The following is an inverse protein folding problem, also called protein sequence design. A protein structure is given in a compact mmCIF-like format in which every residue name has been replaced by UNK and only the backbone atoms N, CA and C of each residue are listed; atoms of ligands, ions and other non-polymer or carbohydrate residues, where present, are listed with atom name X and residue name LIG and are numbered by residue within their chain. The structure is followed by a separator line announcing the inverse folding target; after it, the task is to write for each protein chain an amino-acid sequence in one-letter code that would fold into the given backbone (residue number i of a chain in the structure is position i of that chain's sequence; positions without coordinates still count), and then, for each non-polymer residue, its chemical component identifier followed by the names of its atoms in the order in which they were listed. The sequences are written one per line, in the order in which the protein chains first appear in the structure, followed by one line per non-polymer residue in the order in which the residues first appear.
data_IF_164398951632
#
_entry.id   IF_164398951632
#
_cell.length_a   1.000
_cell.length_b   1.000
_cell.length_c   1.000
_cell.angle_alpha   90.00
_cell.angle_beta   90.00
_cell.angle_gamma   90.00
#
_symmetry.space_group_name_H-M   'P 1'
#
loop_
_entity.id
_entity.type
_entity.pdbx_description
1 polymer ?
#
# COMPACT_ATOMS: atom_id res chain seq x y z
N UNK A 1 12.51 -54.05 6.57
CA UNK A 1 12.41 -53.48 5.52
C UNK A 1 11.14 -52.68 4.39
N UNK A 2 9.51 -52.56 5.19
CA UNK A 2 8.78 -51.99 4.65
C UNK A 2 8.94 -50.36 4.80
N UNK A 3 9.54 -50.36 6.20
CA UNK A 3 9.90 -48.39 7.11
C UNK A 3 10.05 -47.86 6.03
N UNK A 4 11.37 -48.22 5.43
CA UNK A 4 12.12 -47.08 4.65
C UNK A 4 11.81 -47.04 3.40
N UNK A 5 10.94 -47.74 2.75
CA UNK A 5 9.99 -47.30 1.38
C UNK A 5 9.44 -46.79 1.97
N UNK A 6 8.59 -46.91 2.57
CA UNK A 6 7.43 -45.57 3.02
C UNK A 6 8.08 -43.97 3.04
N UNK A 7 9.25 -43.93 4.19
CA UNK A 7 9.93 -42.88 4.07
C UNK A 7 10.41 -42.18 2.82
N UNK A 8 10.90 -42.86 2.15
CA UNK A 8 11.27 -42.58 0.75
C UNK A 8 10.65 -41.71 -0.53
N UNK A 9 9.05 -42.81 0.20
CA UNK A 9 8.14 -41.99 -0.81
C UNK A 9 7.45 -40.62 -0.45
N UNK A 10 7.38 -40.48 0.88
CA UNK A 10 7.42 -39.45 1.61
C UNK A 10 8.06 -38.09 1.55
N UNK A 11 9.50 -38.38 1.26
CA UNK A 11 10.61 -37.66 0.67
C UNK A 11 10.30 -36.86 -0.50
N UNK A 12 9.71 -38.28 -1.08
CA UNK A 12 9.70 -37.72 -2.64
C UNK A 12 8.60 -36.74 -3.15
N UNK A 13 7.49 -37.00 -2.55
CA UNK A 13 5.62 -35.88 -2.25
C UNK A 13 6.36 -34.70 -2.20
N UNK A 14 7.35 -35.01 -0.53
CA UNK A 14 7.37 -33.67 -0.45
C UNK A 14 8.25 -32.45 -1.08
N UNK A 15 9.77 -33.79 -1.96
CA UNK A 15 10.44 -32.37 -3.04
C UNK A 15 8.95 -32.14 -4.67
N UNK A 16 8.43 -32.41 -4.63
CA UNK A 16 7.24 -32.24 -5.81
C UNK A 16 6.53 -31.33 -5.56
N UNK A 17 6.25 -31.31 -4.18
CA UNK A 17 5.82 -30.32 -3.57
C UNK A 17 6.06 -28.83 -3.71
N UNK A 18 7.46 -29.10 -3.54
CA UNK A 18 8.14 -27.54 -3.11
C UNK A 18 8.58 -27.32 -4.67
N UNK A 19 8.44 -28.31 -5.62
CA UNK A 19 8.79 -28.19 -6.91
C UNK A 19 7.88 -27.21 -7.85
N UNK A 20 6.55 -27.57 -7.37
CA UNK A 20 5.15 -27.14 -7.50
C UNK A 20 4.57 -25.56 -6.87
N UNK A 21 5.44 -25.48 -5.67
CA UNK A 21 4.92 -23.95 -5.77
C UNK A 21 5.55 -23.25 -6.66
N UNK A 22 4.74 -21.93 -6.99
CA UNK A 22 5.30 -20.88 -7.43
C UNK A 22 6.56 -20.26 -6.49
N UNK A 23 7.09 -19.72 -7.14
CA UNK A 23 8.22 -19.18 -6.67
C UNK A 23 7.15 -18.43 -5.34
N UNK A 24 7.80 -18.68 -4.04
CA UNK A 24 7.32 -17.74 -2.92
C UNK A 24 8.02 -17.02 -3.29
N UNK A 25 7.74 -15.56 -4.30
CA UNK A 25 8.44 -14.26 -3.97
C UNK A 25 8.66 -14.28 -2.61
N UNK A 26 9.88 -13.82 -2.13
CA UNK A 26 10.50 -13.78 -0.89
C UNK A 26 9.61 -12.14 -0.71
N UNK A 27 9.65 -11.56 0.05
CA UNK A 27 9.09 -10.34 0.87
C UNK A 27 10.59 -9.44 0.59
N UNK A 28 10.46 -8.42 -0.56
CA UNK A 28 11.99 -8.10 -1.30
C UNK A 28 12.38 -8.05 -2.74
N UNK A 29 11.51 -9.21 -3.40
CA UNK A 29 12.05 -9.36 -4.65
C UNK A 29 11.54 -8.33 -5.64
N UNK A 30 12.25 -7.20 -6.05
CA UNK A 30 12.28 -5.77 -6.22
C UNK A 30 11.75 -6.74 -7.78
N UNK A 31 10.29 -6.53 -8.86
CA UNK A 31 9.77 -6.95 -10.02
C UNK A 31 9.71 -5.73 -10.70
N UNK A 32 9.57 -6.45 -12.13
CA UNK A 32 9.35 -4.97 -13.32
C UNK A 32 7.91 -4.59 -13.20
N UNK A 33 7.80 -3.18 -12.87
CA UNK A 33 5.84 -2.75 -12.83
C UNK A 33 5.63 -3.49 -14.29
N UNK A 34 4.34 -3.71 -14.12
CA UNK A 34 3.86 -4.33 -15.55
C UNK A 34 3.15 -2.84 -16.53
N UNK A 35 3.82 -3.16 -17.63
CA UNK A 35 3.18 -1.43 -18.44
C UNK A 35 2.62 -1.72 -19.32
N UNK A 36 1.71 -0.90 -19.11
CA UNK A 36 0.33 -0.81 -20.15
C UNK A 36 0.89 -0.20 -21.70
N UNK A 37 1.32 -1.19 -22.33
CA UNK A 37 1.68 -1.11 -23.34
C UNK A 37 1.27 0.48 -24.44
N UNK A 38 1.84 1.22 -23.90
CA UNK A 38 1.73 3.06 -24.85
C UNK A 38 3.29 3.05 -24.56
N UNK A 39 3.88 2.96 -25.76
CA UNK A 39 3.65 3.60 -26.94
C UNK A 39 4.62 2.98 -28.06
N UNK A 40 4.25 3.06 -29.27
CA UNK A 40 4.90 2.94 -30.90
C UNK A 40 6.47 2.38 -30.31
N UNK A 41 7.08 1.36 -30.00
CA UNK A 41 8.49 0.89 -29.81
C UNK A 41 9.20 1.08 -31.18
N UNK A 42 10.01 1.99 -31.13
CA UNK A 42 11.46 1.74 -32.22
C UNK A 42 12.16 0.56 -30.67
N UNK A 43 12.23 -0.96 -31.59
CA UNK A 43 13.27 -2.15 -31.07
C UNK A 43 14.54 -1.35 -30.49
N UNK A 44 14.24 -1.03 -29.05
CA UNK A 44 15.77 -0.29 -28.40
C UNK A 44 15.73 -0.75 -26.93
N UNK A 45 17.20 -1.42 -27.04
CA UNK A 45 17.54 -1.71 -26.05
C UNK A 45 18.37 -1.06 -25.14
N UNK A 46 18.07 -0.71 -24.29
CA UNK A 46 19.10 0.91 -23.32
C UNK A 46 19.68 0.10 -22.44
N UNK A 47 19.31 -1.49 -21.92
CA UNK A 47 19.91 -1.84 -21.19
C UNK A 47 19.98 -3.80 -20.95
N UNK A 48 21.11 -4.45 -20.90
CA UNK A 48 21.15 -6.36 -21.33
C UNK A 48 20.73 -6.62 -19.52
N UNK A 49 21.29 -6.08 -18.61
CA UNK A 49 21.32 -6.82 -17.26
C UNK A 49 20.59 -5.40 -16.39
N UNK A 50 20.20 -6.33 -14.79
CA UNK A 50 20.04 -5.25 -14.08
C UNK A 50 21.68 -4.52 -13.39
N UNK A 51 22.95 -5.09 -13.94
CA UNK A 51 23.87 -4.29 -13.67
C UNK A 51 24.37 -2.58 -14.56
N UNK A 52 23.84 -3.33 -15.76
CA UNK A 52 23.47 -2.22 -16.66
C UNK A 52 23.15 -0.44 -16.48
N UNK A 53 22.24 -1.34 -15.11
CA UNK A 53 20.99 0.19 -15.26
C UNK A 53 21.56 0.69 -13.64
N UNK A 54 21.27 2.03 -13.26
CA UNK A 54 21.84 3.15 -12.24
C UNK A 54 21.60 2.33 -10.38
N UNK A 55 22.21 2.32 -9.78
CA UNK A 55 21.25 1.45 -8.38
C UNK A 55 20.45 1.89 -8.31
N UNK A 56 19.20 1.35 -8.14
CA UNK A 56 18.26 0.86 -7.34
C UNK A 56 16.83 0.95 -8.81
N UNK A 57 17.62 0.54 -10.04
CA UNK A 57 16.78 0.09 -11.25
C UNK A 57 17.00 -0.80 -11.77
N UNK A 58 15.85 -1.85 -12.29
CA UNK A 58 15.77 -3.44 -12.71
C UNK A 58 15.56 -3.21 -14.75
N UNK A 59 16.30 -3.66 -15.42
CA UNK A 59 16.60 -3.81 -16.84
C UNK A 59 15.46 -4.38 -17.03
N UNK A 60 14.27 -4.21 -17.16
CA UNK A 60 12.64 -4.78 -17.45
C UNK A 60 12.61 -4.28 -18.80
N UNK A 61 11.76 -5.55 -19.29
CA UNK A 61 11.25 -5.67 -20.76
C UNK A 61 10.29 -4.69 -21.01
N UNK A 62 10.19 -4.15 -21.91
CA UNK A 62 9.11 -2.97 -22.26
C UNK A 62 7.77 -3.17 -23.42
N UNK A 63 8.46 -3.89 -23.89
CA UNK A 63 8.07 -4.96 -25.22
C UNK A 63 8.65 -6.12 -26.00
N UNK A 64 7.91 -7.40 -27.02
CA UNK A 64 8.91 -8.45 -27.25
C UNK A 64 10.66 -7.91 -27.64
N UNK A 65 10.73 -6.81 -27.97
CA UNK A 65 12.47 -6.18 -28.51
C UNK A 65 12.73 -5.01 -27.71
N UNK A 66 12.19 -4.93 -26.73
CA UNK A 66 12.86 -3.41 -25.92
C UNK A 66 13.09 -3.70 -24.49
N UNK A 67 13.93 -2.95 -24.08
CA UNK A 67 14.44 -3.00 -22.99
C UNK A 67 14.95 -1.69 -22.06
N UNK A 68 14.29 -1.55 -20.84
CA UNK A 68 14.81 0.12 -20.38
C UNK A 68 15.08 -0.45 -18.84
N UNK A 69 15.87 0.45 -18.25
CA UNK A 69 15.92 0.76 -16.91
C UNK A 69 14.61 1.23 -16.19
N UNK A 70 14.50 0.44 -15.11
CA UNK A 70 12.97 0.36 -15.00
C UNK A 70 12.74 0.66 -13.18
N UNK A 71 12.31 1.92 -12.19
CA UNK A 71 12.51 1.62 -10.75
C UNK A 71 11.58 0.36 -10.19
N UNK A 72 12.19 -0.69 -9.57
CA UNK A 72 11.15 -1.98 -9.52
C UNK A 72 10.19 -1.37 -8.47
N UNK A 73 9.14 -2.14 -8.50
CA UNK A 73 7.59 -2.09 -7.64
C UNK A 73 8.88 -2.54 -6.28
N UNK A 74 8.98 -1.76 -5.19
CA UNK A 74 8.71 -2.28 -3.95
C UNK A 74 7.63 -2.88 -3.26
N UNK A 75 7.56 -4.48 -3.36
CA UNK A 75 6.51 -5.17 -2.77
C UNK A 75 6.51 -4.95 -1.21
N UNK A 76 6.19 -3.86 -0.91
CA UNK A 76 6.18 -3.66 0.56
C UNK A 76 4.59 -4.52 0.68
N UNK A 77 4.34 -5.54 1.90
CA UNK A 77 3.41 -5.94 2.24
C UNK A 77 1.94 -5.04 2.50
N UNK A 78 0.95 -5.02 1.15
CA UNK A 78 -0.20 -4.08 1.89
C UNK A 78 -0.67 -4.07 2.91
N UNK A 79 -0.66 -5.52 3.81
CA UNK A 79 -1.82 -5.50 5.06
C UNK A 79 -1.06 -4.20 6.00
N UNK A 80 0.55 -4.12 6.18
CA UNK A 80 0.67 -3.33 7.12
C UNK A 80 0.85 -1.65 7.04
N UNK A 81 0.42 -1.41 5.68
CA UNK A 81 0.19 0.10 5.12
C UNK A 81 -1.21 0.32 5.52
N UNK A 82 -2.30 -0.68 5.57
CA UNK A 82 -3.52 -0.78 5.83
C UNK A 82 -3.59 -0.03 6.98
N UNK A 83 -2.65 -1.04 8.08
CA UNK A 83 -3.20 -0.66 9.31
C UNK A 83 -2.68 0.71 10.00
N UNK A 84 -1.48 1.18 9.45
CA UNK A 84 -0.97 2.27 9.62
C UNK A 84 -1.29 3.92 9.24
N UNK A 85 -1.65 3.66 7.76
CA UNK A 85 -2.44 4.99 7.51
C UNK A 85 -4.25 4.80 7.24
N UNK A 86 -4.53 3.98 8.10
CA UNK A 86 -6.19 4.18 8.07
C UNK A 86 -5.75 5.27 9.26
N UNK A 87 -6.40 6.42 8.48
CA UNK A 87 -7.08 7.70 9.20
C UNK A 87 -8.04 7.48 9.93
N UNK A 88 -8.07 8.09 11.13
CA UNK A 88 -9.43 7.83 11.77
C UNK A 88 -10.06 8.76 10.80
N UNK A 89 -10.94 7.64 9.93
CA UNK A 89 -11.96 8.58 8.99
C UNK A 89 -12.95 8.86 9.39
N UNK A 90 -13.15 10.15 9.67
CA UNK A 90 -14.22 10.48 10.28
C UNK A 90 -15.77 9.88 10.02
N UNK A 91 -15.71 8.88 10.39
CA UNK A 91 -17.05 8.05 9.84
C UNK A 91 -18.18 9.21 10.51
N UNK A 92 -18.40 9.75 11.56
CA UNK A 92 -19.13 10.28 12.37
C UNK A 92 -19.68 11.55 12.04
N UNK A 93 -20.80 11.65 12.20
CA UNK A 93 -21.84 12.62 11.35
C UNK A 93 -21.83 13.64 12.34
N UNK A 94 -22.36 15.21 11.68
CA UNK A 94 -21.73 15.93 12.22
C UNK A 94 -23.68 16.23 13.20
N UNK A 95 -24.08 16.74 14.41
CA UNK A 95 -25.30 16.89 15.47
C UNK A 95 -25.77 18.27 15.08
N UNK A 96 -25.07 18.50 14.73
CA UNK A 96 -25.44 20.34 14.61
C UNK A 96 -24.22 21.16 13.00
N UNK A 97 -24.75 22.08 12.97
CA UNK A 97 -24.19 22.91 12.11
C UNK A 97 -24.27 24.52 12.60
N UNK A 98 -24.91 24.72 13.33
CA UNK A 98 -25.20 26.01 14.01
C UNK A 98 -25.70 26.00 15.82
N UNK A 99 -25.48 26.99 16.32
CA UNK A 99 -25.66 26.78 17.98
C UNK A 99 -27.14 26.43 17.98
N UNK A 100 -28.26 27.03 17.25
CA UNK A 100 -29.51 27.06 17.73
C UNK A 100 -30.00 26.02 17.32
N UNK A 101 -29.42 24.85 16.23
CA UNK A 101 -29.69 23.64 16.53
C UNK A 101 -29.05 22.85 17.89
N UNK A 102 -28.32 23.69 18.78
CA UNK A 102 -28.10 22.87 20.01
C UNK A 102 -29.29 23.18 21.39
N UNK A 103 -29.89 22.56 21.96
CA UNK A 103 -30.56 22.46 23.29
C UNK A 103 -29.91 23.18 23.93
N UNK A 104 -30.75 24.13 25.04
CA UNK A 104 -30.19 24.95 26.38
C UNK A 104 -29.52 26.23 25.84
N UNK A 105 -28.21 26.49 26.49
CA UNK A 105 -27.73 27.46 26.20
C UNK A 105 -26.07 26.86 25.37
N UNK A 106 -26.47 25.58 24.87
CA UNK A 106 -24.69 24.73 24.27
C UNK A 106 -24.67 25.28 23.04
N UNK A 107 -23.38 25.27 22.75
CA UNK A 107 -22.85 25.82 21.19
C UNK A 107 -22.56 25.09 20.33
N UNK A 108 -22.81 24.90 19.13
CA UNK A 108 -22.07 24.18 18.22
C UNK A 108 -20.78 24.27 17.50
N UNK A 109 -19.75 23.12 18.22
CA UNK A 109 -18.36 23.14 17.95
C UNK A 109 -17.90 21.69 17.52
N UNK A 110 -16.82 22.51 16.67
CA UNK A 110 -15.60 21.06 16.05
C UNK A 110 -15.13 20.41 17.07
N UNK A 111 -15.63 18.98 17.73
CA UNK A 111 -15.09 18.39 18.15
C UNK A 111 -14.37 17.25 17.72
N UNK A 112 -13.26 17.00 17.70
CA UNK A 112 -12.31 15.44 16.66
C UNK A 112 -12.97 15.76 15.61
N UNK A 113 -13.93 14.84 14.74
CA UNK A 113 -14.35 14.48 13.86
C UNK A 113 -15.42 15.24 13.09
N UNK A 114 -16.26 15.93 14.22
CA UNK A 114 -17.96 16.05 13.76
C UNK A 114 -18.19 17.64 14.79
N UNK A 115 -19.31 17.95 14.38
CA UNK A 115 -19.82 19.04 14.89
C UNK A 115 -20.96 18.47 16.26
N UNK A 116 -20.67 18.94 17.17
CA UNK A 116 -21.15 18.50 18.59
C UNK A 116 -22.03 19.91 19.39
N UNK A 117 -22.79 19.95 19.91
CA UNK A 117 -23.49 20.92 20.98
C UNK A 117 -22.54 20.55 22.65
N UNK A 118 -21.67 21.49 22.57
CA UNK A 118 -21.27 21.77 23.75
C UNK A 118 -21.37 22.89 24.36
N UNK A 119 -21.43 22.43 26.01
CA UNK A 119 -21.50 23.49 26.82
C UNK A 119 -19.83 24.79 26.72
N UNK A 120 -20.60 25.86 26.39
CA UNK A 120 -19.58 27.20 26.09
C UNK A 120 -18.54 26.65 27.30
N UNK A 121 -17.58 27.08 27.35
CA UNK A 121 -16.27 26.90 28.03
C UNK A 121 -16.15 28.71 28.19
N UNK A 122 -16.07 28.93 29.45
CA UNK A 122 -15.78 30.57 30.04
C UNK A 122 -14.57 30.64 29.31
N UNK A 123 -13.39 30.99 27.98
CA UNK A 123 -12.74 31.22 27.77
C UNK A 123 -12.30 32.51 27.16
N UNK A 124 -11.37 33.29 27.93
CA UNK A 124 -11.37 35.09 27.85
C UNK A 124 -10.86 34.56 25.95
N UNK A 125 -12.07 34.92 25.00
CA UNK A 125 -11.49 35.42 23.58
C UNK A 125 -10.72 36.68 23.07
N UNK A 126 -9.35 36.76 23.12
CA UNK A 126 -9.01 38.00 22.93
C UNK A 126 -9.60 38.58 21.55
N UNK A 127 -10.37 39.48 21.90
CA UNK A 127 -10.85 40.42 21.22
C UNK A 127 -10.03 40.69 19.65
N UNK A 128 -9.91 40.61 18.93
CA UNK A 128 -9.26 41.06 17.67
C UNK A 128 -9.74 42.37 17.51
N UNK A 129 -8.97 43.59 17.94
CA UNK A 129 -10.10 44.90 17.54
C UNK A 129 -9.94 45.40 16.04
N UNK A 130 -10.79 45.97 15.74
CA UNK A 130 -11.27 46.55 14.51
C UNK A 130 -10.37 46.79 13.61
#
# INVERSE_FOLDING_TARGET
MPCLATLALTLLSLKAALALAPALSLPGQAVCPEVSSSEKDSCTASCVNDESCPQGTKCCARSPCSRSCVAPLMGWPLPWVQALLAPKLCLEGSECSRDDQCRDNLKCCFSSCAMRCMVPTTGEHPETPP
#
